data_IF_465826976550
#
_entry.id   IF_465826976550
#
_cell.length_a   1.000
_cell.length_b   1.000
_cell.length_c   1.000
_cell.angle_alpha   90.00
_cell.angle_beta   90.00
_cell.angle_gamma   90.00
#
_symmetry.space_group_name_H-M   'P 1'
#
loop_
_entity.id
_entity.type
_entity.pdbx_description
1 polymer ?
#
# COMPACT_ATOMS: atom_id res chain seq x y z
N UNK A 1 -27.22 1.08 72.72
CA UNK A 1 -28.03 1.37 71.49
C UNK A 1 -27.52 2.77 70.86
N UNK A 2 -26.31 2.65 70.23
CA UNK A 2 -25.89 2.25 68.94
C UNK A 2 -26.35 3.77 68.15
N UNK A 3 -25.33 3.83 67.76
CA UNK A 3 -24.69 5.47 66.84
C UNK A 3 -25.71 5.71 65.78
N UNK A 4 -25.93 6.64 65.29
CA UNK A 4 -26.13 7.09 64.04
C UNK A 4 -24.91 7.91 63.23
N UNK A 5 -24.34 6.93 62.09
CA UNK A 5 -23.45 7.87 61.18
C UNK A 5 -23.93 8.47 60.48
N UNK A 6 -22.95 9.66 59.50
CA UNK A 6 -23.28 10.32 59.24
C UNK A 6 -23.26 10.40 57.39
N UNK A 7 -23.76 10.30 56.75
CA UNK A 7 -23.89 10.05 55.20
C UNK A 7 -23.07 10.60 54.24
N UNK A 8 -21.93 10.06 54.08
CA UNK A 8 -20.57 10.43 53.29
C UNK A 8 -21.18 10.73 51.69
N UNK A 9 -21.18 12.01 51.25
CA UNK A 9 -21.92 12.35 49.63
C UNK A 9 -20.29 12.36 49.20
N UNK A 10 -20.46 10.86 48.61
CA UNK A 10 -19.49 10.39 47.54
C UNK A 10 -19.19 11.18 45.86
N UNK A 11 -18.53 12.35 46.01
CA UNK A 11 -18.40 12.79 44.61
C UNK A 11 -17.95 12.26 43.56
N UNK A 12 -18.87 11.62 43.05
CA UNK A 12 -18.38 10.66 41.39
C UNK A 12 -17.51 11.28 40.34
N UNK A 13 -16.20 12.00 40.59
CA UNK A 13 -15.05 11.77 39.56
C UNK A 13 -15.33 11.38 38.40
N UNK A 14 -16.23 11.23 37.37
CA UNK A 14 -16.37 10.71 36.06
C UNK A 14 -15.21 10.79 35.23
N UNK A 15 -14.02 10.06 35.47
CA UNK A 15 -12.89 10.35 34.87
C UNK A 15 -13.49 9.64 33.17
N UNK A 16 -13.11 10.77 32.61
CA UNK A 16 -13.49 10.51 30.91
C UNK A 16 -12.17 9.76 30.89
N UNK A 17 -12.74 8.57 30.48
CA UNK A 17 -11.03 7.66 29.90
C UNK A 17 -11.04 8.79 28.55
N UNK A 18 -9.80 9.47 28.78
CA UNK A 18 -9.07 9.62 27.29
C UNK A 18 -8.57 8.46 26.63
N UNK A 19 -9.17 7.80 25.44
CA UNK A 19 -8.52 6.75 24.93
C UNK A 19 -7.85 7.39 23.80
N UNK A 20 -7.08 7.38 24.16
CA UNK A 20 -5.63 7.64 23.08
C UNK A 20 -5.43 6.07 22.46
N UNK A 21 -6.21 6.49 21.20
CA UNK A 21 -5.78 5.24 20.32
C UNK A 21 -4.05 5.21 20.08
N UNK A 22 -3.04 4.81 20.92
CA UNK A 22 -1.91 4.01 20.57
C UNK A 22 -2.51 2.66 19.35
N UNK A 23 -2.85 3.00 18.53
CA UNK A 23 -3.19 2.12 17.00
C UNK A 23 -1.33 1.74 16.93
N UNK A 24 -0.93 0.98 17.42
CA UNK A 24 0.49 0.23 17.00
C UNK A 24 0.62 0.61 15.41
N UNK A 25 1.26 1.36 14.92
CA UNK A 25 1.45 1.82 13.33
C UNK A 25 1.40 0.26 12.70
N UNK A 26 1.98 -0.58 13.05
CA UNK A 26 2.55 -1.84 12.66
C UNK A 26 1.42 -2.62 12.55
N UNK A 27 0.01 -2.27 13.56
CA UNK A 27 -1.57 -2.95 13.69
C UNK A 27 -1.63 -3.77 11.60
N UNK A 28 -1.28 -4.32 11.19
CA UNK A 28 -1.90 -5.00 10.16
C UNK A 28 -3.97 -5.47 10.21
N UNK A 29 -4.52 -4.51 10.51
CA UNK A 29 -6.06 -4.39 11.01
C UNK A 29 -6.43 -4.77 9.48
N UNK A 30 -7.12 -5.61 9.18
CA UNK A 30 -8.05 -6.08 8.08
C UNK A 30 -8.94 -5.17 8.17
N UNK A 31 -9.85 -4.19 8.63
CA UNK A 31 -11.01 -3.42 8.67
C UNK A 31 -10.59 -2.28 9.02
N UNK A 32 -9.21 -1.66 8.29
CA UNK A 32 -9.45 -0.46 8.12
C UNK A 32 -9.71 0.12 7.65
N UNK A 33 -11.31 0.74 8.27
CA UNK A 33 -12.40 1.89 7.69
C UNK A 33 -11.33 3.44 6.94
N UNK A 34 -10.27 3.61 8.00
CA UNK A 34 -9.13 4.48 7.41
C UNK A 34 -8.63 4.29 6.36
N UNK A 35 -8.20 3.66 5.84
CA UNK A 35 -7.56 3.10 4.65
C UNK A 35 -8.55 3.84 3.04
N UNK A 36 -7.82 4.47 2.71
CA UNK A 36 -8.42 5.40 1.57
C UNK A 36 -8.27 4.51 0.00
N UNK A 37 -6.70 3.90 -0.02
CA UNK A 37 -6.85 2.88 -1.08
C UNK A 37 -7.66 2.02 -0.96
N UNK A 38 -8.66 1.44 -2.32
CA UNK A 38 -9.43 0.44 -2.16
C UNK A 38 -8.28 -0.95 -3.22
N UNK A 39 -8.50 -2.04 -1.75
CA UNK A 39 -7.80 -3.08 -2.96
C UNK A 39 -6.49 -3.16 -2.67
N UNK A 40 -5.86 -2.40 -1.41
CA UNK A 40 -4.44 -1.99 -0.93
C UNK A 40 -3.60 -3.36 -1.32
N UNK A 41 -4.30 -4.42 -1.10
CA UNK A 41 -3.28 -5.84 -0.80
C UNK A 41 -4.11 -6.84 -2.30
N UNK A 42 -4.10 -6.00 -3.43
CA UNK A 42 -5.05 -6.93 -4.66
C UNK A 42 -5.41 -8.41 -4.14
N UNK A 43 -5.89 -8.43 -3.33
CA UNK A 43 -6.51 -10.00 -2.62
C UNK A 43 -8.14 -9.87 -3.78
N UNK A 44 -8.50 -8.71 -4.38
CA UNK A 44 -10.04 -8.78 -4.97
C UNK A 44 -9.75 -8.57 -6.87
N UNK A 45 -9.98 -10.10 -7.31
CA UNK A 45 -9.24 -9.71 -8.22
C UNK A 45 -10.37 -10.47 -9.32
N UNK A 46 -10.62 -10.08 -10.67
CA UNK A 46 -11.17 -11.10 -11.31
C UNK A 46 -11.07 -12.07 -12.05
N UNK A 47 -11.44 -12.69 -12.91
CA UNK A 47 -10.92 -13.78 -14.14
C UNK A 47 -9.69 -14.80 -13.80
N UNK A 48 -8.99 -15.44 -14.65
CA UNK A 48 -8.39 -16.16 -14.96
C UNK A 48 -6.47 -15.62 -14.85
N UNK A 49 -5.81 -15.45 -13.72
CA UNK A 49 -4.06 -15.22 -14.29
C UNK A 49 -3.50 -16.01 -14.79
N UNK A 50 -3.03 -15.80 -16.27
CA UNK A 50 -2.13 -16.62 -16.89
C UNK A 50 -0.82 -16.17 -17.52
N UNK A 51 -0.82 -14.52 -17.53
CA UNK A 51 0.06 -13.77 -18.04
C UNK A 51 0.28 -12.98 -17.50
N UNK A 52 1.65 -12.53 -17.47
CA UNK A 52 2.27 -11.38 -16.94
C UNK A 52 1.18 -9.66 -17.54
N UNK A 53 1.90 -8.66 -16.84
CA UNK A 53 0.91 -7.13 -17.22
C UNK A 53 -0.44 -7.77 -16.74
N UNK A 54 -1.26 -7.90 -16.04
CA UNK A 54 -2.64 -8.45 -15.42
C UNK A 54 -3.02 -7.65 -14.69
N UNK A 55 -2.38 -6.25 -14.18
CA UNK A 55 -2.76 -5.51 -12.98
C UNK A 55 -4.15 -4.68 -12.95
N UNK A 56 -4.58 -5.03 -13.91
CA UNK A 56 -5.99 -4.62 -14.56
C UNK A 56 -7.24 -5.41 -14.31
N UNK A 57 -7.03 -6.85 -14.02
CA UNK A 57 -7.54 -7.61 -13.14
C UNK A 57 -7.83 -7.19 -12.01
N UNK A 58 -6.95 -7.09 -11.07
CA UNK A 58 -7.12 -6.45 -9.80
C UNK A 58 -7.79 -5.06 -9.52
N UNK A 59 -9.26 -5.58 -8.79
CA UNK A 59 -10.26 -4.40 -8.36
C UNK A 59 -9.88 -3.23 -8.38
N UNK A 60 -10.05 -1.84 -8.95
CA UNK A 60 -9.36 -0.92 -8.92
C UNK A 60 -8.29 -0.24 -9.96
N UNK A 61 -7.58 -1.35 -9.59
CA UNK A 61 -5.75 -1.18 -10.07
C UNK A 61 -5.92 -0.88 -11.56
N UNK A 62 -4.89 0.12 -12.66
CA UNK A 62 -4.57 -0.07 -13.09
C UNK A 62 -3.09 0.33 -13.62
N UNK A 63 -2.67 0.42 -14.94
CA UNK A 63 -1.66 1.17 -15.60
C UNK A 63 -1.78 2.48 -15.90
N UNK A 64 -0.89 3.55 -16.07
CA UNK A 64 -1.33 4.59 -16.76
C UNK A 64 -0.40 4.86 -17.72
N UNK A 65 -0.12 3.71 -17.87
CA UNK A 65 1.11 3.59 -19.28
C UNK A 65 0.79 2.08 -20.31
N UNK A 66 1.25 2.46 -21.60
CA UNK A 66 1.19 1.12 -22.59
C UNK A 66 1.72 -0.15 -21.66
N UNK A 67 2.58 0.48 -20.85
CA UNK A 67 3.11 -0.82 -20.17
C UNK A 67 2.34 -1.27 -19.08
N UNK A 68 2.50 -2.45 -18.80
CA UNK A 68 0.80 -2.82 -18.13
C UNK A 68 1.73 -3.78 -16.78
N UNK A 69 1.43 -3.28 -15.56
CA UNK A 69 2.38 -3.83 -14.28
C UNK A 69 2.05 -5.50 -14.24
N UNK A 70 2.19 -6.15 -13.25
CA UNK A 70 2.15 -7.20 -13.13
C UNK A 70 1.22 -7.63 -11.91
N UNK A 71 0.41 -9.03 -11.60
CA UNK A 71 -0.21 -9.58 -10.73
C UNK A 71 0.05 -11.06 -10.48
N UNK A 72 0.77 -11.10 -9.42
CA UNK A 72 0.97 -12.34 -9.06
C UNK A 72 0.18 -13.38 -8.20
N UNK A 73 -0.38 -13.92 -7.94
CA UNK A 73 -1.29 -15.37 -7.09
C UNK A 73 -0.64 -16.38 -6.79
N UNK A 74 -0.78 -16.98 -5.54
CA UNK A 74 -0.90 -18.49 -5.20
C UNK A 74 -1.82 -19.47 -5.91
N UNK A 75 -2.79 -18.47 -6.22
CA UNK A 75 -3.81 -19.53 -7.05
C UNK A 75 -3.68 -19.88 -8.14
N UNK A 76 -2.51 -19.20 -8.59
CA UNK A 76 -2.37 -19.70 -10.11
C UNK A 76 -0.87 -21.30 -9.76
N UNK A 77 -1.27 -22.09 -10.31
CA UNK A 77 -0.67 -23.54 -10.06
C UNK A 77 0.66 -23.49 -9.97
N UNK A 78 0.40 -22.88 -11.65
CA UNK A 78 2.52 -23.03 -12.01
C UNK A 78 1.98 -21.97 -13.81
N UNK A 79 2.86 -20.81 -13.74
CA UNK A 79 2.80 -20.11 -14.58
C UNK A 79 3.65 -19.21 -13.94
N UNK A 80 4.05 -17.98 -15.23
CA UNK A 80 5.15 -16.76 -14.88
C UNK A 80 4.40 -15.62 -14.01
N UNK A 81 3.41 -15.97 -13.60
CA UNK A 81 2.21 -15.04 -12.69
C UNK A 81 2.03 -15.69 -11.59
N UNK A 82 2.45 -17.02 -11.22
CA UNK A 82 2.26 -17.92 -10.09
C UNK A 82 3.10 -17.34 -8.61
N UNK A 83 2.49 -17.52 -7.53
CA UNK A 83 3.48 -17.00 -6.44
C UNK A 83 3.16 -18.11 -5.69
N UNK A 84 4.22 -18.54 -4.96
CA UNK A 84 5.90 -17.68 -4.78
C UNK A 84 6.83 -17.79 -5.73
N UNK A 85 6.66 -19.13 -6.34
CA UNK A 85 7.38 -19.30 -7.79
C UNK A 85 7.07 -18.71 -9.24
N UNK A 86 7.40 -17.47 -9.65
CA UNK A 86 7.11 -17.21 -10.88
C UNK A 86 8.48 -16.74 -11.89
N UNK A 87 8.31 -15.59 -12.65
CA UNK A 87 8.99 -15.80 -13.73
C UNK A 87 10.58 -14.47 -13.37
N UNK A 88 10.12 -13.92 -12.35
CA UNK A 88 11.10 -12.84 -11.55
C UNK A 88 11.68 -13.56 -10.05
N UNK A 89 11.68 -15.21 -9.60
CA UNK A 89 11.51 -15.00 -8.37
C UNK A 89 11.17 -16.15 -7.68
N UNK A 90 11.41 -16.49 -6.41
CA UNK A 90 10.21 -17.46 -5.10
C UNK A 90 10.01 -16.38 -4.31
N UNK A 91 8.88 -15.46 -4.64
CA UNK A 91 8.55 -14.46 -3.57
C UNK A 91 7.22 -14.77 -2.95
N UNK A 92 6.79 -14.65 -1.65
CA UNK A 92 5.34 -15.15 -1.60
C UNK A 92 4.57 -14.04 -1.52
N UNK A 93 3.05 -13.65 -0.96
CA UNK A 93 2.54 -12.19 -0.54
C UNK A 93 3.06 -12.52 0.99
N UNK A 94 3.18 -10.82 1.48
CA UNK A 94 3.65 -10.18 2.28
C UNK A 94 2.58 -10.56 3.74
N UNK A 95 1.68 -10.55 3.13
CA UNK A 95 -0.04 -10.81 3.05
C UNK A 95 -1.08 -11.30 2.29
N UNK A 96 -2.28 -12.34 2.32
CA UNK A 96 -2.91 -12.66 1.37
C UNK A 96 -2.63 -13.78 0.70
N UNK A 97 -2.90 -13.49 -0.54
CA UNK A 97 -2.34 -14.77 -1.78
C UNK A 97 -1.84 -13.98 -2.63
N UNK A 98 -1.98 -12.55 -3.07
CA UNK A 98 -1.71 -11.83 -4.24
C UNK A 98 -0.78 -10.29 -3.59
N UNK A 99 0.00 -10.09 -4.60
CA UNK A 99 0.73 -9.03 -4.91
C UNK A 99 1.08 -8.59 -6.40
N UNK A 100 1.20 -7.34 -6.14
CA UNK A 100 1.90 -6.95 -7.68
C UNK A 100 3.44 -6.87 -7.94
N UNK A 101 3.92 -6.59 -9.07
CA UNK A 101 5.21 -6.42 -9.49
C UNK A 101 5.03 -5.38 -10.53
N UNK A 102 6.41 -4.58 -10.60
CA UNK A 102 6.71 -3.44 -11.60
C UNK A 102 7.99 -3.63 -12.19
N UNK A 103 8.41 -3.58 -13.56
CA UNK A 103 9.59 -2.87 -14.19
C UNK A 103 9.67 -2.04 -13.44
N UNK A 104 10.71 -1.19 -12.65
CA UNK A 104 11.14 -0.26 -12.30
C UNK A 104 12.04 0.18 -13.01
N UNK A 105 13.54 -0.43 -13.39
CA UNK A 105 15.18 0.31 -13.52
C UNK A 105 15.49 -1.22 -14.47
N UNK A 106 15.75 -0.94 -15.96
CA UNK A 106 16.58 -1.58 -16.71
C UNK A 106 17.79 -0.69 -17.39
N UNK A 107 18.90 -1.40 -17.49
CA UNK A 107 19.96 -1.31 -18.14
C UNK A 107 19.76 -0.57 -19.04
N UNK A 108 20.46 0.88 -19.47
CA UNK A 108 20.22 1.02 -20.67
C UNK A 108 18.60 1.46 -21.39
N UNK A 109 17.73 1.03 -19.87
CA UNK A 109 16.27 1.22 -20.68
C UNK A 109 16.02 0.62 -21.51
N UNK A 110 16.30 -0.88 -21.45
CA UNK A 110 16.00 -1.99 -22.39
C UNK A 110 14.79 -2.55 -22.22
N UNK A 111 14.08 -2.42 -21.23
CA UNK A 111 12.88 -2.79 -20.17
C UNK A 111 12.53 -1.02 -19.80
N UNK A 112 11.03 -0.81 -20.32
CA UNK A 112 10.32 0.03 -19.80
C UNK A 112 9.90 0.25 -19.19
N UNK A 113 9.68 1.15 -17.91
CA UNK A 113 9.44 1.18 -16.45
C UNK A 113 7.16 1.20 -17.02
N UNK A 114 7.15 0.31 -15.79
CA UNK A 114 6.19 -0.31 -15.48
C UNK A 114 5.30 0.72 -14.17
N UNK A 115 4.18 1.48 -14.35
CA UNK A 115 3.95 2.22 -13.32
C UNK A 115 2.29 1.40 -12.85
N UNK A 116 1.64 1.97 -11.47
CA UNK A 116 0.34 1.51 -11.20
C UNK A 116 -0.78 2.95 -10.60
N UNK A 117 -1.50 2.82 -10.52
CA UNK A 117 -2.42 3.81 -10.15
C UNK A 117 -3.98 3.09 -9.63
N UNK A 118 -4.02 3.90 -8.72
CA UNK A 118 -5.88 3.47 -7.94
C UNK A 118 -6.21 4.66 -8.13
N UNK A 119 -7.42 4.94 -7.94
CA UNK A 119 -8.59 6.07 -7.46
C UNK A 119 -9.01 5.91 -5.69
N UNK A 120 -8.82 6.49 -5.36
CA UNK A 120 -8.61 6.75 -3.79
C UNK A 120 -10.43 6.72 -3.48
N UNK A 121 -10.56 5.81 -2.37
CA UNK A 121 -12.21 5.95 -1.94
C UNK A 121 -12.60 7.02 -1.48
N UNK A 122 -12.09 8.42 -1.36
CA UNK A 122 -12.63 9.53 -1.17
C UNK A 122 -11.41 10.50 -1.55
N UNK A 123 -11.88 11.89 -1.72
CA UNK A 123 -11.15 12.85 -2.15
C UNK A 123 -10.42 13.10 -0.91
N UNK A 124 -9.18 14.07 -0.85
CA UNK A 124 -7.76 14.67 -0.16
C UNK A 124 -8.96 15.72 0.65
N UNK A 125 -8.67 16.18 1.59
CA UNK A 125 -9.04 17.36 2.68
C UNK A 125 -8.21 18.13 2.39
N UNK A 126 -8.19 19.51 2.11
CA UNK A 126 -7.59 20.45 2.51
C UNK A 126 -6.82 20.87 3.59
N UNK A 127 -5.31 20.84 4.07
CA UNK A 127 -5.12 20.82 5.43
C UNK A 127 -4.58 19.69 6.04
N UNK A 128 -5.20 18.79 5.76
CA UNK A 128 -5.19 17.23 6.40
C UNK A 128 -3.80 17.24 6.16
N UNK A 129 -3.19 16.33 6.97
CA UNK A 129 -2.05 15.31 7.07
C UNK A 129 -2.40 13.66 6.60
N UNK A 130 -1.90 13.25 5.46
CA UNK A 130 -1.64 11.53 4.93
C UNK A 130 -0.74 10.81 5.56
N UNK A 131 -0.52 9.63 5.64
CA UNK A 131 0.44 9.15 5.87
C UNK A 131 0.46 7.72 4.73
N UNK A 132 1.39 7.86 3.63
CA UNK A 132 1.57 6.74 2.70
C UNK A 132 2.43 6.17 3.17
N UNK A 133 1.74 4.76 3.41
CA UNK A 133 2.78 3.35 3.71
C UNK A 133 2.32 2.38 2.33
N UNK A 134 3.80 1.74 1.41
CA UNK A 134 3.58 1.10 0.88
C UNK A 134 5.29 -0.40 1.77
N UNK A 135 5.01 -1.49 1.34
CA UNK A 135 5.62 -2.23 1.64
C UNK A 135 6.28 -3.10 0.62
N UNK A 136 7.52 -3.58 0.27
CA UNK A 136 8.44 -3.67 -0.84
C UNK A 136 9.15 -4.66 -0.89
N UNK A 137 9.12 -5.89 -1.02
CA UNK A 137 10.07 -7.42 -1.43
C UNK A 137 11.09 -8.01 -2.84
N UNK A 138 12.42 -7.53 -2.96
CA UNK A 138 12.75 -7.26 -4.33
C UNK A 138 12.74 -8.31 -5.05
N UNK A 139 12.47 -8.53 -6.59
CA UNK A 139 12.33 -9.68 -7.22
C UNK A 139 13.86 -10.69 -6.70
N UNK A 140 14.04 -11.88 -6.84
CA UNK A 140 15.19 -12.24 -6.30
C UNK A 140 15.92 -12.49 -7.71
N UNK A 141 15.62 -13.07 -9.04
CA UNK A 141 16.31 -12.28 -10.30
C UNK A 141 16.86 -10.92 -10.01
N UNK A 142 16.39 -10.03 -9.20
CA UNK A 142 16.54 -8.71 -10.39
C UNK A 142 18.20 -8.68 -10.17
N UNK A 143 18.82 -7.85 -10.95
CA UNK A 143 20.00 -7.84 -10.77
C UNK A 143 20.30 -6.28 -10.45
N UNK A 144 19.56 -5.28 -10.20
CA UNK A 144 19.50 -4.03 -10.12
C UNK A 144 18.15 -3.63 -9.31
N UNK A 145 18.96 -2.74 -8.09
CA UNK A 145 17.86 -1.85 -7.56
C UNK A 145 17.62 -0.66 -7.84
N UNK A 146 16.67 -0.13 -7.15
CA UNK A 146 16.29 1.74 -7.66
C UNK A 146 16.13 2.39 -5.91
N UNK A 147 17.18 3.70 -5.91
CA UNK A 147 16.77 3.99 -4.58
C UNK A 147 15.56 5.53 -4.56
N UNK A 148 14.63 5.51 -5.35
CA UNK A 148 13.94 6.23 -5.57
C UNK A 148 12.50 6.09 -5.96
N UNK A 149 12.15 4.87 -5.22
CA UNK A 149 10.56 4.69 -4.81
C UNK A 149 9.95 6.01 -4.85
N UNK A 150 8.81 6.39 -5.05
CA UNK A 150 7.94 7.48 -5.01
C UNK A 150 6.38 6.83 -4.90
N UNK A 151 5.53 7.94 -3.91
CA UNK A 151 4.25 7.82 -4.80
C UNK A 151 3.91 9.43 -5.43
N UNK A 152 2.99 9.27 -6.72
CA UNK A 152 2.60 10.44 -7.11
C UNK A 152 1.24 11.42 -7.05
N UNK A 153 0.53 11.69 -6.40
CA UNK A 153 -0.82 11.77 -6.25
C UNK A 153 -1.15 13.22 -6.87
N UNK A 154 -2.37 12.87 -7.76
CA UNK A 154 -2.93 13.53 -8.52
C UNK A 154 -4.90 13.57 -9.07
N UNK A 155 -5.17 14.82 -8.89
CA UNK A 155 -6.93 15.06 -8.65
C UNK A 155 -7.63 14.73 -10.22
N UNK A 156 -6.29 14.19 -11.29
CA UNK A 156 -6.76 13.44 -12.63
C UNK A 156 -6.29 12.23 -12.76
N UNK A 157 -6.53 11.07 -13.44
CA UNK A 157 -6.39 10.53 -13.83
C UNK A 157 -4.98 10.35 -14.87
N UNK A 158 -4.00 9.57 -14.72
CA UNK A 158 -2.88 9.87 -15.41
C UNK A 158 -3.29 8.57 -16.57
N UNK A 159 -3.37 9.34 -17.89
CA UNK A 159 -2.98 8.53 -19.06
C UNK A 159 -2.44 8.55 -19.93
N UNK A 160 -1.29 7.88 -20.10
CA UNK A 160 -0.12 7.91 -21.43
C UNK A 160 -0.46 6.57 -22.22
N UNK A 161 -0.50 7.00 -23.79
CA UNK A 161 -0.65 6.00 -24.82
C UNK A 161 0.52 5.49 -24.87
N UNK A 162 1.64 5.56 -24.34
CA UNK A 162 3.05 5.40 -24.96
C UNK A 162 3.87 4.23 -23.77
N UNK A 163 5.15 4.21 -24.06
CA UNK A 163 5.79 2.97 -23.27
C UNK A 163 7.31 4.47 -22.39
N UNK A 164 6.88 5.48 -22.78
CA UNK A 164 7.83 6.50 -22.05
C UNK A 164 7.56 6.58 -20.84
N UNK A 165 8.68 7.14 -19.88
CA UNK A 165 8.57 7.37 -18.61
C UNK A 165 7.56 8.14 -18.07
N UNK A 166 6.77 8.23 -17.27
CA UNK A 166 6.24 9.32 -16.46
C UNK A 166 7.00 10.31 -16.07
N UNK A 167 7.52 12.16 -16.33
CA UNK A 167 7.83 12.88 -15.70
C UNK A 167 7.74 13.54 -14.44
N UNK A 168 6.33 13.15 -13.84
CA UNK A 168 6.09 14.18 -12.56
C UNK A 168 6.93 13.84 -11.53
N UNK A 169 7.09 14.68 -10.66
CA UNK A 169 7.39 15.15 -9.53
C UNK A 169 7.24 14.42 -8.55
N UNK A 170 7.66 13.37 -7.44
CA UNK A 170 7.22 12.57 -6.42
C UNK A 170 6.81 13.21 -5.36
N UNK A 171 6.04 13.32 -5.15
CA UNK A 171 5.26 14.28 -3.84
C UNK A 171 5.57 13.20 -2.45
N UNK A 172 5.82 12.12 -2.35
CA UNK A 172 5.83 11.37 -1.34
C UNK A 172 7.40 10.61 -1.64
N UNK A 173 8.05 11.10 -1.42
CA UNK A 173 9.30 10.70 -1.54
C UNK A 173 9.55 8.93 -0.36
N UNK A 174 10.65 8.19 -0.98
CA UNK A 174 10.96 7.22 -0.16
C UNK A 174 11.42 8.09 1.59
N UNK A 175 10.35 6.99 2.45
CA UNK A 175 11.09 7.06 3.59
C UNK A 175 12.33 6.77 3.56
N UNK A 176 13.37 7.33 4.06
CA UNK A 176 14.89 6.77 4.59
C UNK A 176 14.67 5.84 5.73
N UNK A 177 14.64 4.36 5.46
CA UNK A 177 14.42 3.55 6.76
C UNK A 177 15.99 2.88 6.91
N UNK A 178 16.62 3.80 7.95
CA UNK A 178 17.95 2.75 8.24
C UNK A 178 17.46 1.01 8.77
N UNK A 179 17.82 0.52 7.49
CA UNK A 179 18.07 -0.85 7.43
C UNK A 179 17.39 -1.26 5.78
N UNK A 180 18.46 -1.61 4.97
CA UNK A 180 18.16 -2.17 3.73
C UNK A 180 18.71 -3.59 4.41
N UNK A 181 17.85 -4.23 5.09
CA UNK A 181 17.95 -5.57 4.69
C UNK A 181 16.91 -6.41 4.19
N UNK A 182 16.59 -6.12 2.69
CA UNK A 182 16.03 -6.91 2.26
C UNK A 182 14.43 -6.84 1.69
N UNK A 183 13.96 -6.62 0.85
CA UNK A 183 12.39 -6.28 0.26
C UNK A 183 12.27 -5.04 -0.88
N UNK A 184 11.85 -5.24 -2.17
CA UNK A 184 10.60 -4.84 -3.34
C UNK A 184 9.47 -5.25 -3.79
N UNK A 185 7.68 -4.74 -3.55
CA UNK A 185 6.29 -5.96 -3.38
C UNK A 185 6.13 -4.24 -3.24
N UNK A 186 4.43 -4.08 -3.86
CA UNK A 186 3.96 -2.81 -3.58
C UNK A 186 2.56 -3.28 -2.97
N UNK A 187 2.56 -3.32 -1.60
CA UNK A 187 1.20 -2.87 -0.94
C UNK A 187 0.87 -1.60 -0.51
N UNK A 188 0.33 -1.01 -1.03
CA UNK A 188 0.29 0.54 -0.98
C UNK A 188 -1.14 0.82 0.05
N UNK A 189 -0.56 1.77 1.45
CA UNK A 189 -1.96 2.07 2.52
C UNK A 189 -1.64 3.58 2.33
N UNK A 190 -3.48 4.24 2.72
CA UNK A 190 -3.15 5.86 2.72
C UNK A 190 -3.82 5.98 3.40
N UNK A 191 -3.79 6.47 4.80
CA UNK A 191 -4.46 7.16 6.24
C UNK A 191 -4.34 8.43 6.32
N UNK A 192 -5.40 8.60 6.45
CA UNK A 192 -5.56 9.97 7.49
C UNK A 192 -5.40 9.92 8.72
N UNK A 193 -4.16 11.26 8.89
CA UNK A 193 -3.49 11.39 10.71
C UNK A 193 -5.25 12.42 11.11
N UNK A 194 -5.21 12.02 12.06
CA UNK A 194 -6.02 13.13 13.14
C UNK A 194 -5.14 13.82 13.79
N UNK A 195 -4.72 15.37 12.70
CA UNK A 195 -3.88 16.29 13.74
C UNK A 195 -4.03 16.52 15.11
N UNK A 196 -3.03 15.99 15.99
CA UNK A 196 -3.25 16.83 17.41
C UNK A 196 -2.76 17.72 17.59
N UNK A 197 -3.99 18.94 17.41
CA UNK A 197 -3.84 20.11 17.52
C UNK A 197 -2.67 20.59 18.56
N UNK A 198 -2.21 21.66 18.08
CA UNK A 198 -1.77 22.87 19.19
C UNK A 198 -2.19 23.52 19.01
#
# INVERSE_FOLDING_TARGET
MTARFPLLCATAFSALTLIAQDKDPDSDDPTDSLNMVPNGGFEDFEGKLKRLGSIEMATGWKSPTLIKADLFSDKVAVGPASAPRNEYGDQGALNGSNYAGLMWWSYMNKEPRAYMQVKFKKMLTKGQKYCVRYFVSLSDLSKYSANELGAYVSKVMVKKDDESALTYEMQVPNLRTKDLRRYLLLAGRVRRVRGQGR
#
